data_IF_393068788783
#
_entry.id   IF_393068788783
#
_cell.length_a   1.000
_cell.length_b   1.000
_cell.length_c   1.000
_cell.angle_alpha   90.00
_cell.angle_beta   90.00
_cell.angle_gamma   90.00
#
_symmetry.space_group_name_H-M   'P 1'
#
loop_
_entity.id
_entity.type
_entity.pdbx_description
1 polymer ?
#
# COMPACT_ATOMS: atom_id res chain seq x y z
N UNK A 1 14.97 -8.84 3.47
CA UNK A 1 15.76 -10.12 4.14
C UNK A 1 15.29 -11.70 3.06
N UNK A 2 14.39 -12.30 3.02
CA UNK A 2 13.69 -13.62 2.42
C UNK A 2 14.57 -14.00 1.02
N UNK A 3 14.23 -12.57 0.27
CA UNK A 3 14.71 -12.58 -0.98
C UNK A 3 16.12 -12.86 -1.35
N UNK A 4 17.01 -11.90 -0.13
CA UNK A 4 18.40 -11.89 -0.24
C UNK A 4 18.77 -13.03 -0.09
N UNK A 5 18.35 -13.97 0.83
CA UNK A 5 18.75 -15.61 1.23
C UNK A 5 18.25 -16.54 0.35
N UNK A 6 17.50 -16.03 -0.83
CA UNK A 6 16.86 -16.84 -1.68
C UNK A 6 15.54 -17.63 -1.17
N UNK A 7 15.32 -17.69 0.51
CA UNK A 7 14.34 -18.25 1.05
C UNK A 7 13.04 -17.91 0.82
N UNK A 8 12.16 -16.95 0.05
CA UNK A 8 11.05 -16.50 0.09
C UNK A 8 9.70 -17.96 0.13
N UNK A 9 9.21 -17.83 0.82
CA UNK A 9 7.59 -18.90 0.46
C UNK A 9 6.96 -18.12 0.35
N UNK A 10 5.88 -18.44 -0.48
CA UNK A 10 4.61 -18.25 -0.79
C UNK A 10 3.77 -17.44 0.78
N UNK A 11 3.94 -18.79 1.84
CA UNK A 11 3.16 -18.80 3.13
C UNK A 11 4.04 -17.40 3.75
N UNK A 12 5.93 -17.14 3.94
CA UNK A 12 6.00 -16.38 4.28
C UNK A 12 5.11 -14.92 4.13
N UNK A 13 5.15 -14.84 2.40
CA UNK A 13 4.66 -13.54 1.96
C UNK A 13 3.39 -13.46 2.23
N UNK A 14 2.51 -14.39 2.96
CA UNK A 14 1.18 -13.91 3.41
C UNK A 14 0.69 -13.64 4.85
N UNK A 15 1.46 -14.01 5.51
CA UNK A 15 1.42 -13.81 6.87
C UNK A 15 2.01 -12.14 7.31
N UNK A 16 3.26 -12.23 6.30
CA UNK A 16 4.35 -10.93 6.55
C UNK A 16 2.64 -9.71 6.03
N UNK A 17 1.97 -9.55 4.91
CA UNK A 17 0.72 -9.15 4.73
C UNK A 17 -0.13 -8.72 5.76
N UNK A 18 -0.62 -9.89 6.23
CA UNK A 18 -1.51 -10.06 7.51
C UNK A 18 -0.89 -9.04 8.37
N UNK A 19 0.30 -9.78 9.03
CA UNK A 19 1.01 -8.88 9.70
C UNK A 19 1.35 -7.11 9.56
N UNK A 20 0.96 -6.74 8.63
CA UNK A 20 1.16 -5.53 8.13
C UNK A 20 -0.51 -4.89 8.48
N UNK A 21 -1.42 -5.77 7.74
CA UNK A 21 -2.88 -5.55 8.45
C UNK A 21 -3.21 -4.98 9.74
N UNK A 22 -2.63 -5.95 10.63
CA UNK A 22 -3.11 -5.92 11.99
C UNK A 22 -2.05 -5.01 12.72
N UNK A 23 -0.68 -4.82 11.95
CA UNK A 23 0.34 -3.57 12.52
C UNK A 23 -0.48 -2.31 12.53
N UNK A 24 -0.77 -1.67 11.41
CA UNK A 24 -1.60 -0.93 10.89
C UNK A 24 -2.68 -0.57 11.76
N UNK A 25 -3.66 -1.68 11.91
CA UNK A 25 -5.08 -1.45 12.71
C UNK A 25 -4.73 -1.09 14.41
N UNK A 26 -3.33 -1.96 14.79
CA UNK A 26 -3.05 -1.85 16.31
C UNK A 26 -2.16 -0.39 16.63
N UNK A 27 -1.67 0.19 15.52
CA UNK A 27 -1.20 1.37 15.89
C UNK A 27 -2.11 2.89 15.54
N UNK A 28 -2.68 2.85 14.69
CA UNK A 28 -3.98 3.56 14.43
C UNK A 28 -4.82 3.67 15.44
N UNK A 29 -5.39 2.49 15.99
CA UNK A 29 -6.24 2.30 16.70
C UNK A 29 -5.71 3.06 18.07
N UNK A 30 -4.28 2.70 18.47
CA UNK A 30 -3.90 3.33 19.75
C UNK A 30 -3.72 4.79 19.76
N UNK A 31 -3.40 5.08 18.48
CA UNK A 31 -3.11 6.52 18.22
C UNK A 31 -4.40 7.32 18.25
N UNK A 32 -5.12 6.93 17.79
CA UNK A 32 -7.08 7.49 17.97
C UNK A 32 -7.26 7.68 18.95
N UNK A 33 -7.14 6.26 20.15
CA UNK A 33 -7.76 6.37 21.49
C UNK A 33 -6.71 7.22 22.25
N UNK A 34 -5.19 7.49 21.98
CA UNK A 34 -4.38 8.66 22.62
C UNK A 34 -4.72 9.84 21.90
N UNK A 35 -5.38 10.10 21.43
CA UNK A 35 -5.43 11.32 20.44
C UNK A 35 -6.78 11.58 20.92
N UNK A 36 -7.71 10.56 21.33
CA UNK A 36 -8.76 10.91 22.28
C UNK A 36 -9.17 11.49 23.41
N UNK A 37 -8.25 10.34 24.65
CA UNK A 37 -7.72 10.89 26.06
C UNK A 37 -7.52 12.47 26.41
N UNK A 38 -6.57 12.90 25.55
CA UNK A 38 -6.24 14.44 25.76
C UNK A 38 -7.35 15.19 25.50
N UNK A 39 -8.19 15.58 25.13
CA UNK A 39 -9.46 16.60 24.40
C UNK A 39 -10.62 15.53 25.04
N UNK A 40 -10.67 14.22 24.97
CA UNK A 40 -11.79 13.45 25.21
C UNK A 40 -12.90 14.01 23.99
N UNK A 41 -12.39 14.70 22.72
CA UNK A 41 -13.48 14.82 21.26
C UNK A 41 -13.30 13.03 20.83
N UNK A 42 -14.35 12.94 20.20
CA UNK A 42 -14.64 11.68 19.67
C UNK A 42 -13.75 11.67 18.01
N UNK A 43 -13.10 12.91 17.37
CA UNK A 43 -13.20 13.27 16.33
C UNK A 43 -11.67 12.25 16.03
N UNK A 44 -10.55 12.01 16.83
CA UNK A 44 -9.92 11.07 16.04
C UNK A 44 -10.16 9.55 16.45
N UNK A 45 -10.75 9.45 17.32
CA UNK A 45 -11.31 7.97 16.81
C UNK A 45 -12.11 7.31 15.25
N UNK A 46 -12.72 8.65 15.37
CA UNK A 46 -13.59 8.35 13.51
C UNK A 46 -12.02 8.87 12.61
N UNK A 47 -11.56 9.87 12.72
CA UNK A 47 -10.25 9.58 11.91
C UNK A 47 -9.62 8.32 11.57
N UNK A 48 -9.06 8.08 12.41
CA UNK A 48 -8.47 6.74 12.85
C UNK A 48 -9.36 5.22 12.37
N UNK A 49 -10.88 5.29 12.31
CA UNK A 49 -10.90 4.14 12.34
C UNK A 49 -11.57 4.04 10.92
N UNK A 50 -12.12 5.47 10.27
CA UNK A 50 -11.95 5.88 8.67
C UNK A 50 -10.71 5.46 8.06
N UNK A 51 -9.44 5.77 8.50
CA UNK A 51 -8.07 5.85 7.62
C UNK A 51 -8.16 4.28 7.45
N UNK A 52 -8.32 3.39 8.83
CA UNK A 52 -8.04 1.69 8.71
C UNK A 52 -8.87 1.34 8.09
N UNK A 53 -9.90 1.68 7.77
CA UNK A 53 -11.09 0.92 6.55
C UNK A 53 -11.10 1.32 5.67
N UNK A 54 -10.13 2.54 4.81
CA UNK A 54 -9.98 2.22 3.36
C UNK A 54 -8.86 1.96 3.40
N UNK A 55 -7.62 1.92 4.43
CA UNK A 55 -6.24 1.41 4.38
C UNK A 55 -7.23 -0.67 3.58
N UNK A 56 -7.90 -0.87 4.06
CA UNK A 56 -8.19 -2.44 4.33
C UNK A 56 -8.84 -2.83 2.92
N UNK A 57 -10.04 -1.69 2.28
CA UNK A 57 -10.84 -1.95 1.07
C UNK A 57 -9.52 -1.52 0.43
N UNK A 58 -8.62 -0.39 -0.01
CA UNK A 58 -7.53 -0.49 -0.77
C UNK A 58 -6.58 -2.03 -1.06
N UNK A 59 -6.60 -2.44 0.22
CA UNK A 59 -5.73 -3.95 0.25
C UNK A 59 -6.54 -4.94 -0.24
N UNK A 60 -7.96 -4.65 0.02
CA UNK A 60 -9.36 -6.04 -0.55
C UNK A 60 -8.96 -5.55 -2.16
N UNK A 61 -9.68 -4.28 -2.68
CA UNK A 61 -9.75 -3.79 -3.90
C UNK A 61 -8.61 -4.48 -4.78
N UNK A 62 -7.66 -4.77 -4.10
CA UNK A 62 -6.47 -5.64 -5.31
C UNK A 62 -6.49 -6.47 -5.28
N UNK A 63 -6.66 -7.18 -3.65
CA UNK A 63 -7.37 -8.53 -4.15
C UNK A 63 -8.09 -9.53 -4.87
N UNK A 64 -9.13 -8.71 -4.78
CA UNK A 64 -10.53 -8.89 -5.42
C UNK A 64 -9.81 -8.50 -7.39
N UNK A 65 -9.52 -7.82 -7.61
CA UNK A 65 -9.13 -7.30 -8.67
C UNK A 65 -8.25 -8.11 -9.41
N UNK A 66 -7.34 -9.25 -8.73
CA UNK A 66 -6.54 -9.96 -9.08
C UNK A 66 -7.02 -10.99 -9.65
N UNK A 67 -7.90 -11.81 -8.54
CA UNK A 67 -9.25 -12.85 -8.58
C UNK A 67 -9.51 -12.61 -10.10
N UNK A 68 -10.37 -11.28 -10.23
CA UNK A 68 -11.10 -11.53 -11.25
C UNK A 68 -10.07 -11.37 -12.29
N UNK A 69 -9.38 -10.80 -12.66
CA UNK A 69 -8.39 -11.06 -14.05
C UNK A 69 -7.77 -12.38 -14.14
N UNK A 70 -7.24 -12.92 -12.83
CA UNK A 70 -7.26 -14.58 -13.05
C UNK A 70 -8.03 -15.52 -13.60
N UNK A 71 -9.22 -15.05 -12.85
CA UNK A 71 -10.62 -15.74 -13.37
C UNK A 71 -11.17 -15.01 -14.77
N UNK A 72 -10.76 -14.63 -15.66
CA UNK A 72 -10.47 -14.36 -16.84
C UNK A 72 -9.65 -14.99 -17.99
N UNK A 73 -8.04 -14.91 -17.42
CA UNK A 73 -6.82 -15.15 -17.92
C UNK A 73 -5.94 -15.96 -16.99
N UNK A 74 -5.84 -17.32 -16.84
CA UNK A 74 -5.39 -17.89 -16.04
C UNK A 74 -4.02 -17.48 -15.82
N UNK A 75 -3.31 -17.32 -16.71
CA UNK A 75 -2.09 -16.99 -16.87
C UNK A 75 -1.60 -15.21 -16.63
N UNK A 76 -3.08 -14.58 -16.26
CA UNK A 76 -2.52 -13.41 -16.01
C UNK A 76 -1.55 -12.67 -15.41
N UNK A 77 -1.45 -13.75 -13.65
CA UNK A 77 -0.65 -13.34 -12.87
C UNK A 77 1.24 -13.21 -13.40
N UNK A 78 1.24 -14.57 -14.54
CA UNK A 78 2.52 -14.77 -14.68
C UNK A 78 2.74 -13.78 -16.06
N UNK A 79 1.98 -13.30 -16.73
CA UNK A 79 2.07 -12.24 -17.71
C UNK A 79 2.60 -10.94 -16.92
N UNK A 80 1.56 -10.54 -16.10
CA UNK A 80 2.37 -9.25 -14.82
C UNK A 80 3.21 -9.46 -14.61
N UNK A 81 3.75 -10.74 -14.25
CA UNK A 81 5.15 -10.74 -14.00
C UNK A 81 6.15 -11.07 -14.82
N UNK A 82 5.93 -11.18 -15.92
CA UNK A 82 6.92 -10.94 -17.15
C UNK A 82 7.10 -9.56 -17.85
N UNK A 83 5.96 -9.02 -17.39
CA UNK A 83 5.52 -7.43 -17.94
C UNK A 83 6.10 -7.19 -16.65
N UNK A 84 6.65 -6.99 -15.83
CA UNK A 84 7.64 -6.17 -14.65
C UNK A 84 8.94 -6.37 -15.35
N UNK A 85 8.93 -5.68 -16.13
CA UNK A 85 10.99 -5.90 -16.45
C UNK A 85 11.54 -6.00 -15.36
N UNK A 86 12.48 -6.93 -14.59
CA UNK A 86 13.33 -7.12 -13.62
C UNK A 86 14.77 -6.76 -14.46
N UNK A 87 14.51 -5.57 -15.26
CA UNK A 87 16.18 -5.24 -15.62
C UNK A 87 16.99 -5.19 -14.78
N UNK A 88 18.23 -5.01 -14.31
CA UNK A 88 19.41 -5.24 -13.68
C UNK A 88 19.94 -3.60 -14.02
N UNK A 89 18.94 -2.71 -13.31
CA UNK A 89 19.18 -1.32 -13.40
C UNK A 89 20.08 -0.62 -12.21
N UNK A 90 21.15 -1.38 -11.55
CA UNK A 90 21.80 -1.02 -10.48
C UNK A 90 22.43 -2.37 -10.26
N UNK A 91 23.64 -2.09 -9.54
CA UNK A 91 24.53 -2.80 -8.74
C UNK A 91 26.24 -2.93 -8.52
N UNK A 92 26.64 -3.16 -8.56
CA UNK A 92 28.57 -3.22 -8.62
C UNK A 92 28.52 -3.66 -9.79
N UNK A 93 29.27 -2.75 -10.25
CA UNK A 93 29.56 -2.53 -11.86
C UNK A 93 28.81 -1.33 -12.48
N UNK A 94 27.84 -1.16 -12.12
CA UNK A 94 27.29 0.63 -12.77
C UNK A 94 27.63 1.57 -12.21
N UNK A 95 27.75 2.96 -12.48
CA UNK A 95 27.70 4.56 -12.60
C UNK A 95 27.34 4.55 -11.56
N UNK A 96 27.80 5.74 -10.82
CA UNK A 96 27.12 6.70 -9.81
C UNK A 96 25.92 6.99 -10.30
N UNK A 97 25.30 7.37 -11.37
CA UNK A 97 24.64 8.15 -12.00
C UNK A 97 23.55 7.28 -12.68
N UNK A 98 23.88 5.49 -12.48
CA UNK A 98 22.56 4.86 -12.98
C UNK A 98 22.45 4.48 -11.53
N UNK A 99 23.17 4.41 -10.41
CA UNK A 99 22.69 3.85 -9.47
C UNK A 99 21.53 5.02 -8.45
N UNK A 100 22.43 6.35 -8.94
CA UNK A 100 20.86 6.99 -8.16
C UNK A 100 20.19 7.36 -9.21
N UNK A 101 19.56 6.92 -10.35
CA UNK A 101 18.46 7.28 -10.82
C UNK A 101 17.59 6.13 -10.88
N UNK A 102 18.08 4.58 -10.51
CA UNK A 102 18.18 3.66 -9.78
C UNK A 102 17.20 3.67 -8.51
N UNK A 103 17.76 4.26 -7.63
CA UNK A 103 17.51 4.82 -6.44
C UNK A 103 16.33 5.90 -6.38
N UNK A 104 16.62 6.86 -7.24
CA UNK A 104 15.30 7.72 -7.38
C UNK A 104 14.24 7.30 -7.69
N UNK A 105 14.14 6.31 -8.82
CA UNK A 105 12.92 5.44 -9.45
C UNK A 105 12.51 4.50 -8.18
N UNK A 106 13.21 4.18 -7.18
CA UNK A 106 12.91 2.79 -6.06
C UNK A 106 12.44 3.56 -5.10
N UNK A 107 12.85 4.86 -5.03
CA UNK A 107 11.91 5.86 -3.95
C UNK A 107 10.57 5.80 -4.58
N UNK A 108 10.42 6.17 -6.04
CA UNK A 108 9.03 6.26 -6.48
C UNK A 108 7.74 4.71 -6.13
N UNK A 109 8.12 3.60 -6.29
CA UNK A 109 7.66 2.92 -5.66
C UNK A 109 7.32 3.00 -4.16
N UNK A 110 7.96 3.29 -3.43
CA UNK A 110 7.97 3.93 -2.33
C UNK A 110 6.95 4.89 -2.33
N UNK A 111 7.04 5.84 -2.83
CA UNK A 111 5.80 7.02 -3.44
C UNK A 111 4.48 6.54 -3.19
N UNK A 112 4.20 5.17 -3.52
CA UNK A 112 2.98 4.47 -3.78
C UNK A 112 2.66 4.25 -1.97
N UNK A 113 3.30 5.16 -1.16
CA UNK A 113 3.24 5.32 0.26
C UNK A 113 2.55 4.01 1.27
N UNK A 114 3.48 3.29 0.76
CA UNK A 114 3.63 1.72 1.87
C UNK A 114 4.49 1.95 2.86
N UNK A 115 4.03 2.27 4.10
CA UNK A 115 4.27 2.00 5.68
C UNK A 115 5.43 2.99 6.14
N UNK A 116 5.89 3.26 5.74
CA UNK A 116 7.44 4.24 6.24
C UNK A 116 7.05 5.46 6.26
N UNK A 117 5.69 5.93 5.32
CA UNK A 117 5.49 7.22 5.46
C UNK A 117 4.52 7.97 6.82
N UNK A 118 3.79 6.51 7.28
CA UNK A 118 2.97 6.49 8.23
C UNK A 118 3.44 6.47 9.40
N UNK A 119 4.68 5.46 9.28
CA UNK A 119 5.79 5.42 10.66
C UNK A 119 6.22 6.85 10.42
N UNK A 120 6.46 7.40 9.86
CA UNK A 120 7.41 9.12 9.91
C UNK A 120 6.06 9.49 10.70
N UNK A 121 5.39 9.78 9.28
CA UNK A 121 4.30 11.14 10.39
C UNK A 121 3.75 10.71 11.37
N UNK A 122 4.00 9.41 12.11
CA UNK A 122 3.29 8.80 13.06
C UNK A 122 4.35 9.05 14.42
N UNK A 123 5.84 8.75 14.36
CA UNK A 123 6.76 9.19 14.97
C UNK A 123 6.64 11.16 15.10
N UNK A 124 6.46 12.31 14.22
CA UNK A 124 6.62 13.50 13.54
C UNK A 124 5.14 14.23 14.87
N UNK A 125 3.94 13.32 14.52
CA UNK A 125 2.86 13.27 15.51
C UNK A 125 2.78 13.11 17.06
N UNK A 126 3.85 12.13 17.10
CA UNK A 126 4.65 11.77 18.93
C UNK A 126 5.26 12.70 19.43
N UNK A 127 6.29 13.13 18.35
CA UNK A 127 7.48 14.18 18.73
C UNK A 127 6.60 15.58 18.99
N UNK A 128 5.79 15.68 18.42
CA UNK A 128 5.51 17.76 18.46
C UNK A 128 3.95 17.62 18.67
N UNK A 129 3.36 16.52 19.69
CA UNK A 129 2.19 16.13 20.02
C UNK A 129 0.93 16.79 19.42
N UNK A 130 1.18 16.53 17.93
CA UNK A 130 -0.05 16.90 16.74
C UNK A 130 -0.44 15.43 16.16
N UNK A 131 -0.76 14.48 16.96
CA UNK A 131 -1.91 13.78 16.63
C UNK A 131 -2.82 13.72 15.99
N UNK A 132 -3.36 14.92 16.46
CA UNK A 132 -5.03 15.03 15.84
C UNK A 132 -4.59 15.85 14.22
N UNK A 133 -3.87 16.84 13.97
CA UNK A 133 -3.84 16.79 12.09
C UNK A 133 -2.65 15.85 11.90
N UNK A 134 -2.17 14.59 12.01
CA UNK A 134 -1.73 13.31 11.75
C UNK A 134 -2.73 12.78 11.29
N UNK A 135 -3.94 12.61 12.02
CA UNK A 135 -4.65 11.90 11.68
C UNK A 135 -5.85 12.36 10.35
N UNK A 136 -5.85 13.52 10.66
CA UNK A 136 -6.59 14.20 9.97
C UNK A 136 -6.12 13.83 8.12
N UNK A 137 -4.66 13.47 8.16
CA UNK A 137 -3.95 13.69 6.78
C UNK A 137 -4.20 12.37 6.48
N UNK A 138 -4.03 11.04 7.58
CA UNK A 138 -3.78 10.05 7.19
C UNK A 138 -5.51 9.77 6.55
N UNK A 139 -6.07 10.26 7.72
CA UNK A 139 -7.71 9.29 6.81
C UNK A 139 -8.43 10.07 5.87
N UNK A 140 -8.06 11.87 5.42
CA UNK A 140 -8.18 12.26 4.03
C UNK A 140 -7.23 11.24 2.86
N UNK A 141 -6.32 10.86 2.89
CA UNK A 141 -5.34 10.26 2.17
C UNK A 141 -5.68 9.03 1.79
N UNK A 142 -6.08 7.88 3.08
CA UNK A 142 -6.88 6.60 2.61
C UNK A 142 -7.73 6.50 2.22
N UNK A 143 -8.94 7.78 2.36
CA UNK A 143 -10.35 8.27 1.60
C UNK A 143 -10.24 8.53 0.12
N UNK A 144 -9.26 9.21 0.18
CA UNK A 144 -8.96 9.68 -1.21
C UNK A 144 -8.28 8.17 -2.26
N UNK A 145 -7.12 8.05 -2.15
CA UNK A 145 -6.37 6.69 -2.60
C UNK A 145 -7.36 5.13 -2.36
N UNK A 146 -8.02 5.15 -1.37
CA UNK A 146 -8.96 3.91 -1.78
C UNK A 146 -9.89 4.36 -1.91
N UNK A 147 -11.02 5.09 -2.63
CA UNK A 147 -11.80 5.29 -3.25
C UNK A 147 -11.27 5.41 -4.79
N UNK A 148 -10.27 6.50 -5.41
CA UNK A 148 -9.73 6.95 -6.49
C UNK A 148 -9.14 5.32 -7.39
N UNK A 149 -8.12 4.48 -6.22
CA UNK A 149 -7.92 3.06 -6.85
C UNK A 149 -8.77 2.01 -6.88
N UNK A 150 -9.99 2.21 -6.16
CA UNK A 150 -11.04 1.27 -6.40
C UNK A 150 -11.81 1.55 -7.63
N UNK A 151 -11.78 2.79 -7.90
CA UNK A 151 -12.76 3.18 -9.17
C UNK A 151 -11.80 3.04 -10.34
N UNK A 152 -10.77 3.08 -10.13
CA UNK A 152 -9.59 3.08 -11.44
C UNK A 152 -9.63 1.53 -12.10
N UNK A 153 -9.69 0.99 -10.92
CA UNK A 153 -9.29 -0.94 -10.95
C UNK A 153 -11.05 -1.30 -11.79
N UNK A 154 -12.00 -0.55 -10.94
CA UNK A 154 -13.36 -1.11 -11.41
C UNK A 154 -13.31 -0.71 -13.36
N UNK A 155 -12.68 0.37 -13.57
CA UNK A 155 -12.97 0.99 -14.78
C UNK A 155 -11.98 0.26 -15.69
N UNK A 156 -10.94 -0.44 -15.56
CA UNK A 156 -10.11 -1.27 -16.46
C UNK A 156 -10.54 -2.50 -16.46
N UNK A 157 -10.87 -2.97 -15.54
CA UNK A 157 -11.55 -4.57 -16.13
C UNK A 157 -12.56 -4.75 -16.69
N UNK A 158 -13.58 -3.39 -16.82
CA UNK A 158 -14.47 -3.18 -18.37
C UNK A 158 -13.77 -2.59 -19.28
N UNK A 159 -12.66 -2.19 -18.81
CA UNK A 159 -12.00 -1.94 -20.36
C UNK A 159 -11.38 -2.88 -20.94
N UNK A 160 -10.81 -4.15 -20.12
CA UNK A 160 -10.08 -5.48 -20.24
C UNK A 160 -11.48 -6.20 -20.88
N UNK A 161 -12.42 -6.14 -20.38
CA UNK A 161 -13.40 -7.62 -20.97
C UNK A 161 -14.20 -6.71 -21.97
N UNK A 162 -13.98 -5.64 -22.55
CA UNK A 162 -14.60 -5.26 -24.07
C UNK A 162 -13.59 -5.39 -25.02
N UNK A 163 -12.28 -5.47 -24.83
CA UNK A 163 -11.18 -5.81 -25.89
C UNK A 163 -11.27 -7.26 -26.13
N UNK A 164 -11.53 -8.56 -24.96
CA UNK A 164 -11.71 -9.93 -25.11
C UNK A 164 -13.05 -10.33 -26.26
N UNK A 165 -14.56 -9.43 -25.70
CA UNK A 165 -15.08 -9.84 -26.49
C UNK A 165 -14.98 -10.10 -27.97
N UNK A 166 -14.07 -8.66 -28.43
CA UNK A 166 -14.29 -8.33 -29.97
C UNK A 166 -13.16 -9.10 -30.32
N UNK A 167 -12.84 -10.32 -30.12
CA UNK A 167 -12.02 -11.26 -31.04
C UNK A 167 -12.80 -12.46 -31.51
#
# INVERSE_FOLDING_TARGET
MARYRKVSSPIGSYYDRLADQVQVALWFGAVGYAAYAQPLSVIPVFLAMVGIAFYNLRGYAKYVSLEIETAGEPDYPTRMARLKPVGTTAGLGFGLRENLSWFLREQRKISAFDEGVFIFMLSAGLIFNQLIPMLWVFAARQLFWGTYKSWIRGKNIVHGQKHSFAK
#
